data_IF_974023802718
#
_entry.id   IF_974023802718
#
_cell.length_a   1.000
_cell.length_b   1.000
_cell.length_c   1.000
_cell.angle_alpha   90.00
_cell.angle_beta   90.00
_cell.angle_gamma   90.00
#
_symmetry.space_group_name_H-M   'P 1'
#
loop_
_entity.id
_entity.type
_entity.pdbx_description
1 polymer ?
#
# COMPACT_ATOMS: atom_id res chain seq x y z
N UNK A 1 7.73 3.12 1.25
CA UNK A 1 7.32 4.14 1.86
C UNK A 1 8.25 4.77 2.61
N UNK A 2 9.07 5.09 1.97
CA UNK A 2 10.32 6.73 2.42
C UNK A 2 11.00 7.09 1.48
N UNK A 3 11.57 8.03 2.11
CA UNK A 3 13.20 8.70 1.38
C UNK A 3 14.07 7.65 0.70
N UNK A 4 14.53 7.98 -0.26
CA UNK A 4 15.62 6.47 -0.66
C UNK A 4 16.72 6.74 0.46
N UNK A 5 17.77 7.92 0.52
CA UNK A 5 18.23 7.91 1.55
C UNK A 5 18.01 7.18 2.64
N UNK A 6 17.10 7.24 3.59
CA UNK A 6 16.40 6.52 4.63
C UNK A 6 16.44 4.65 4.11
N UNK A 7 15.49 4.26 3.09
CA UNK A 7 15.55 3.27 2.98
C UNK A 7 16.80 2.12 2.68
N UNK A 8 17.66 2.99 1.74
CA UNK A 8 19.26 2.76 1.22
C UNK A 8 20.22 2.42 2.82
N UNK A 9 19.26 3.12 3.68
CA UNK A 9 20.56 3.41 4.73
C UNK A 9 19.85 2.29 5.88
N UNK A 10 18.63 2.28 5.56
CA UNK A 10 18.10 1.38 7.15
C UNK A 10 17.42 0.38 6.45
N UNK A 11 17.91 -0.56 5.62
CA UNK A 11 17.12 -1.34 4.87
C UNK A 11 16.97 -2.65 5.64
N UNK A 12 17.28 -2.98 6.65
CA UNK A 12 16.81 -4.15 7.88
C UNK A 12 15.89 -3.79 8.60
N UNK A 13 15.83 -2.71 9.01
CA UNK A 13 14.67 -1.75 9.95
C UNK A 13 13.51 -1.59 8.81
N UNK A 14 13.85 -1.51 7.16
CA UNK A 14 12.58 -1.40 6.41
C UNK A 14 11.80 -2.50 6.14
N UNK A 15 12.85 -4.02 5.98
CA UNK A 15 12.23 -4.87 6.06
C UNK A 15 11.68 -5.95 7.07
N UNK A 16 12.09 -5.22 8.22
CA UNK A 16 10.88 -5.32 9.18
C UNK A 16 9.96 -4.95 9.60
N UNK A 17 10.07 -3.57 9.01
CA UNK A 17 8.66 -2.49 9.43
C UNK A 17 7.66 -3.56 8.03
N UNK A 18 8.15 -4.01 6.99
CA UNK A 18 7.24 -4.63 5.76
C UNK A 18 6.82 -5.70 6.16
N UNK A 19 7.26 -6.55 7.07
CA UNK A 19 7.21 -7.67 7.67
C UNK A 19 5.92 -7.68 8.98
N UNK A 20 6.27 -6.80 9.91
CA UNK A 20 5.49 -6.37 10.84
C UNK A 20 4.04 -5.69 10.21
N UNK A 21 3.70 -5.16 9.17
CA UNK A 21 2.67 -4.56 8.39
C UNK A 21 2.23 -5.59 7.77
N UNK A 22 2.89 -6.39 6.91
CA UNK A 22 1.71 -7.64 6.62
C UNK A 22 1.35 -8.47 7.24
N UNK A 23 1.65 -8.53 8.70
CA UNK A 23 1.26 -9.27 10.04
C UNK A 23 0.00 -8.94 10.32
N UNK A 24 -0.14 -7.61 10.49
CA UNK A 24 -0.86 -6.54 10.57
C UNK A 24 -2.19 -6.56 9.92
N UNK A 25 -1.76 -6.71 8.49
CA UNK A 25 -2.59 -6.90 7.29
C UNK A 25 -3.26 -8.35 7.01
N UNK A 26 -2.60 -9.05 7.56
CA UNK A 26 -3.38 -10.62 7.62
C UNK A 26 -4.27 -10.97 9.06
N UNK A 27 -3.87 -9.97 9.97
CA UNK A 27 -4.76 -9.95 11.15
C UNK A 27 -6.21 -9.45 10.41
N UNK A 28 -6.12 -8.22 10.33
CA UNK A 28 -6.97 -7.67 9.58
C UNK A 28 -8.04 -8.13 8.48
N UNK A 29 -7.16 -8.95 7.65
CA UNK A 29 -8.53 -9.72 6.89
C UNK A 29 -8.85 -10.96 7.27
N UNK A 30 -8.46 -11.57 8.66
CA UNK A 30 -9.02 -12.56 9.43
C UNK A 30 -9.77 -12.06 10.50
N UNK A 31 -9.63 -10.38 11.27
CA UNK A 31 -10.41 -10.42 12.49
C UNK A 31 -11.58 -8.85 11.96
N UNK A 32 -11.94 -9.21 10.21
CA UNK A 32 -13.17 -8.16 10.37
C UNK A 32 -14.15 -7.49 11.38
N UNK A 33 -14.31 -7.95 11.96
CA UNK A 33 -15.45 -8.10 13.31
C UNK A 33 -14.51 -6.78 14.05
N UNK A 34 -13.93 -7.33 14.79
CA UNK A 34 -12.88 -6.30 15.37
C UNK A 34 -12.31 -5.30 14.90
N UNK A 35 -11.84 -5.64 13.69
CA UNK A 35 -11.62 -4.46 12.81
C UNK A 35 -12.60 -3.11 12.55
N UNK A 36 -14.15 -4.03 12.57
CA UNK A 36 -15.06 -2.98 12.12
C UNK A 36 -14.96 -2.12 13.09
N UNK A 37 -15.29 -2.76 14.62
CA UNK A 37 -15.57 -2.11 16.05
C UNK A 37 -14.33 -0.83 15.89
N UNK A 38 -13.53 -1.53 16.39
CA UNK A 38 -12.40 -0.42 15.98
C UNK A 38 -11.84 0.83 15.21
N UNK A 39 -12.59 0.45 13.74
CA UNK A 39 -12.64 1.64 13.03
C UNK A 39 -14.00 2.81 13.11
N UNK A 40 -15.15 1.81 13.84
CA UNK A 40 -16.26 2.72 14.04
C UNK A 40 -15.96 3.95 14.92
N UNK A 41 -15.16 3.24 16.12
CA UNK A 41 -14.77 4.62 17.30
C UNK A 41 -13.80 5.29 16.80
N UNK A 42 -12.77 4.76 15.94
CA UNK A 42 -11.46 5.68 15.70
C UNK A 42 -12.04 7.02 14.57
N UNK A 43 -13.05 6.25 13.69
CA UNK A 43 -13.28 7.07 12.78
C UNK A 43 -14.33 7.99 13.26
N UNK A 44 -14.93 7.59 14.05
CA UNK A 44 -16.41 8.25 14.60
C UNK A 44 -17.07 8.49 13.36
N UNK A 45 -17.28 7.49 12.25
CA UNK A 45 -18.36 7.09 11.30
C UNK A 45 -19.38 5.95 11.57
N UNK A 46 -20.43 5.99 11.20
CA UNK A 46 -21.56 5.22 11.03
C UNK A 46 -20.90 3.57 10.53
N UNK A 47 -21.55 2.54 11.34
CA UNK A 47 -21.11 1.11 11.25
C UNK A 47 -21.38 0.71 10.06
N UNK A 48 -22.34 1.40 9.05
CA UNK A 48 -22.74 0.58 7.66
C UNK A 48 -22.16 1.04 7.10
N UNK A 49 -21.25 2.37 7.13
CA UNK A 49 -20.30 3.01 6.14
C UNK A 49 -19.51 2.74 6.17
N UNK A 50 -18.99 2.03 7.20
CA UNK A 50 -17.48 1.55 7.92
C UNK A 50 -16.83 -0.46 7.38
N UNK A 51 -18.15 -0.57 7.41
CA UNK A 51 -18.84 -2.11 7.30
C UNK A 51 -18.61 -2.13 5.42
N UNK A 52 -19.30 -1.68 4.62
CA UNK A 52 -19.18 -1.17 3.60
C UNK A 52 -17.98 -0.66 2.79
N UNK A 53 -17.26 -0.14 3.45
CA UNK A 53 -15.73 0.10 3.41
C UNK A 53 -14.77 -1.05 3.37
N UNK A 54 -14.92 -2.14 4.54
CA UNK A 54 -14.13 -3.39 4.68
C UNK A 54 -14.41 -4.22 3.39
N UNK A 55 -15.59 -4.32 3.44
CA UNK A 55 -16.03 -4.96 2.45
C UNK A 55 -15.60 -5.24 1.15
N UNK A 56 -15.38 -4.15 1.04
CA UNK A 56 -14.69 -3.62 -0.88
C UNK A 56 -13.02 -4.09 -0.83
N UNK A 57 -12.47 -4.12 0.44
CA UNK A 57 -11.03 -4.18 0.38
C UNK A 57 -10.89 -5.82 0.58
N UNK A 58 -9.69 -5.95 0.39
CA UNK A 58 -8.63 -6.79 0.80
C UNK A 58 -7.13 -6.03 1.41
N UNK A 59 -6.89 -6.74 2.56
CA UNK A 59 -5.36 -6.24 3.26
C UNK A 59 -4.24 -7.17 3.19
N UNK A 60 -3.41 -6.22 2.08
CA UNK A 60 -2.07 -6.79 1.69
C UNK A 60 -0.92 -5.65 1.71
N UNK A 61 0.22 -6.37 2.62
CA UNK A 61 1.56 -5.80 2.25
C UNK A 61 2.87 -6.91 1.85
N UNK A 62 3.59 -6.45 1.06
CA UNK A 62 4.82 -7.14 1.12
C UNK A 62 5.85 -6.46 -0.13
N UNK A 63 6.74 -7.51 -0.45
CA UNK A 63 7.96 -6.76 -1.43
C UNK A 63 7.17 -6.35 -2.67
N UNK A 64 7.79 -5.44 -3.48
CA UNK A 64 7.29 -4.44 -4.47
C UNK A 64 7.68 -6.08 -5.55
N UNK A 65 6.71 -6.37 -5.99
CA UNK A 65 6.84 -7.54 -7.32
C UNK A 65 7.15 -7.29 -9.05
N UNK A 66 8.08 -7.96 -9.65
CA UNK A 66 7.76 -7.35 -11.10
C UNK A 66 6.65 -7.51 -11.82
N UNK A 67 5.48 -8.22 -10.90
CA UNK A 67 4.16 -7.90 -11.69
C UNK A 67 3.84 -6.55 -11.26
N UNK A 68 3.70 -5.76 -9.82
CA UNK A 68 3.67 -4.80 -9.74
C UNK A 68 4.33 -3.38 -10.61
N UNK A 69 5.39 -4.11 -11.04
CA UNK A 69 6.20 -2.56 -11.22
C UNK A 69 6.07 -2.51 -12.78
N UNK A 70 5.52 -3.71 -13.27
CA UNK A 70 4.81 -3.70 -14.80
C UNK A 70 3.62 -3.07 -14.95
N UNK A 71 2.59 -3.45 -14.07
CA UNK A 71 1.41 -2.64 -13.81
C UNK A 71 1.62 -1.20 -13.39
N UNK A 72 2.27 -0.69 -12.19
CA UNK A 72 2.79 0.42 -12.40
C UNK A 72 3.31 1.43 -13.15
N UNK A 73 4.17 0.63 -14.04
CA UNK A 73 4.63 1.23 -15.37
C UNK A 73 3.67 1.33 -16.43
N UNK A 74 2.44 0.88 -16.68
CA UNK A 74 1.34 0.87 -17.58
C UNK A 74 1.03 2.07 -16.91
N UNK A 75 0.50 2.49 -15.56
CA UNK A 75 -0.20 3.38 -15.26
C UNK A 75 0.57 4.51 -15.55
N UNK A 76 1.75 4.50 -15.05
CA UNK A 76 2.78 6.21 -15.34
C UNK A 76 2.66 6.40 -17.13
N UNK A 77 2.83 5.37 -17.83
CA UNK A 77 2.69 5.78 -19.46
C UNK A 77 1.66 6.37 -19.40
N UNK A 78 0.28 5.47 -19.13
CA UNK A 78 -1.39 6.54 -19.22
C UNK A 78 -1.19 7.72 -18.81
N UNK A 79 -0.65 8.07 -17.88
CA UNK A 79 -0.67 9.36 -17.23
C UNK A 79 0.05 10.32 -17.95
N UNK A 80 1.09 9.88 -18.70
CA UNK A 80 2.11 10.93 -19.28
C UNK A 80 2.09 11.22 -21.07
N UNK A 81 1.19 9.98 -21.28
CA UNK A 81 -0.05 9.95 -22.69
C UNK A 81 -1.08 10.80 -22.79
N UNK A 82 -1.71 11.13 -22.02
CA UNK A 82 -2.67 11.46 -21.18
C UNK A 82 -2.41 12.89 -20.99
N UNK A 83 -1.17 13.48 -20.68
CA UNK A 83 -0.67 14.47 -20.47
C UNK A 83 -1.16 15.22 -18.96
N UNK A 84 -1.26 14.01 -17.89
CA UNK A 84 -1.65 14.49 -16.44
C UNK A 84 -0.74 14.48 -15.63
N UNK A 85 0.38 13.75 -15.95
CA UNK A 85 2.05 14.04 -16.23
C UNK A 85 2.89 15.32 -17.06
N UNK A 86 3.74 16.07 -16.51
CA UNK A 86 4.33 16.60 -17.07
C UNK A 86 6.14 16.04 -17.54
N UNK A 87 6.30 14.35 -17.14
CA UNK A 87 7.61 13.74 -17.13
C UNK A 87 7.51 12.54 -17.22
N UNK A 88 8.09 11.98 -18.10
CA UNK A 88 7.53 10.29 -18.19
C UNK A 88 8.37 9.85 -16.79
N UNK A 89 8.08 9.11 -15.94
CA UNK A 89 8.88 8.54 -15.02
C UNK A 89 9.32 6.47 -15.60
N UNK A 90 10.14 5.83 -14.81
CA UNK A 90 10.49 4.87 -14.91
C UNK A 90 10.39 4.16 -13.57
N UNK A 91 9.53 3.23 -13.26
CA UNK A 91 9.43 2.63 -12.03
C UNK A 91 9.66 2.12 -11.57
N UNK A 92 10.97 1.06 -12.05
CA UNK A 92 12.00 0.13 -11.59
C UNK A 92 12.94 1.49 -11.09
N UNK A 93 13.33 2.74 -11.33
CA UNK A 93 14.23 3.23 -11.02
C UNK A 93 14.11 3.61 -9.29
N UNK A 94 12.91 3.53 -8.78
CA UNK A 94 12.21 3.87 -7.62
C UNK A 94 12.13 2.64 -6.71
N UNK A 95 11.80 1.38 -7.22
CA UNK A 95 12.67 0.44 -6.49
C UNK A 95 13.80 -0.06 -5.60
N UNK A 96 13.56 -0.06 -4.72
CA UNK A 96 15.31 -0.04 -3.68
C UNK A 96 15.17 -2.33 -3.49
N UNK A 97 16.11 -2.44 -4.04
CA UNK A 97 16.86 -3.83 -3.82
C UNK A 97 17.21 -4.04 -2.42
#
# INVERSE_FOLDING_TARGET
MSTRKFATKHKALSQTLTKALAADMTWANNNQAHLSKMLVKTLKLNAKVVNKMLDRRSFSMGAVTQANIKEQQAIADEFYAQKLVTKHVTISDYVIK
#
